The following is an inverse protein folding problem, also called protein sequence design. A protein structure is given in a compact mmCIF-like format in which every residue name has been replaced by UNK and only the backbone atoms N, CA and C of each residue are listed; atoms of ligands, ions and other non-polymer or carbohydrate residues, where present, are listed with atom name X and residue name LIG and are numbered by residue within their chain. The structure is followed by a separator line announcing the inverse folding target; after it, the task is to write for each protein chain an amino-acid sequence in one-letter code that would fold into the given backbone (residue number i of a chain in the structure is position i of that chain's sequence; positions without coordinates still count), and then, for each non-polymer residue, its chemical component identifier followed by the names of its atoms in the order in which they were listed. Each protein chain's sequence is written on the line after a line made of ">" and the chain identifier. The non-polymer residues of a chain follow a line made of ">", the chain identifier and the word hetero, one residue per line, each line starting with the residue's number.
data_IF_715880822180
#
_entry.id   IF_715880822180
#
_cell.length_a   1.000
_cell.length_b   1.000
_cell.length_c   1.000
_cell.angle_alpha   90.00
_cell.angle_beta   90.00
_cell.angle_gamma   90.00
#
_symmetry.space_group_name_H-M   'P 1'
#
loop_
_entity.id
_entity.type
_entity.pdbx_description
1 polymer ?
#
# COMPACT_ATOMS: atom_id res chain seq x y z
N UNK A 1 -21.03 -10.22 -4.91
CA UNK A 1 -20.12 -9.23 -5.62
C UNK A 1 -19.53 -9.65 -6.34
N UNK A 2 -19.40 -9.39 -7.38
CA UNK A 2 -18.21 -10.52 -8.55
C UNK A 2 -16.66 -10.65 -8.25
N UNK A 3 -16.17 -12.12 -8.65
CA UNK A 3 -15.12 -12.35 -8.74
C UNK A 3 -14.09 -11.98 -9.77
N UNK A 4 -14.12 -11.13 -10.07
CA UNK A 4 -13.33 -10.13 -11.17
C UNK A 4 -11.95 -9.56 -11.60
N UNK A 5 -11.46 -9.65 -9.83
CA UNK A 5 -9.96 -8.87 -9.85
C UNK A 5 -9.63 -10.09 -9.72
N UNK A 6 -8.28 -9.87 -10.12
CA UNK A 6 -7.17 -10.76 -10.19
C UNK A 6 -6.40 -10.85 -9.00
N UNK A 7 -6.22 -11.85 -8.15
CA UNK A 7 -5.66 -12.30 -7.21
C UNK A 7 -4.80 -13.13 -6.95
N UNK A 8 -3.41 -12.82 -5.94
CA UNK A 8 -2.60 -13.93 -5.74
C UNK A 8 -1.97 -13.76 -4.56
N UNK A 9 -0.88 -14.92 -4.25
CA UNK A 9 -0.75 -15.03 -2.90
C UNK A 9 0.59 -14.33 -2.55
N UNK A 10 1.65 -14.14 -1.45
CA UNK A 10 2.33 -13.53 -1.45
C UNK A 10 2.90 -14.16 0.48
N UNK A 11 4.06 -14.87 0.78
CA UNK A 11 4.02 -15.24 1.69
C UNK A 11 4.35 -14.68 2.63
N UNK A 12 4.72 -14.08 3.74
CA UNK A 12 4.91 -12.90 5.13
C UNK A 12 5.31 -13.37 5.66
N UNK A 13 6.10 -13.45 6.59
CA UNK A 13 6.87 -14.01 7.90
C UNK A 13 8.16 -14.98 7.48
N UNK A 14 8.81 -15.47 8.62
CA UNK A 14 9.81 -16.34 8.70
C UNK A 14 9.55 -17.74 9.58
N UNK A 15 10.38 -18.77 9.28
CA UNK A 15 10.24 -20.04 10.04
C UNK A 15 8.67 -20.47 10.02
N UNK A 16 8.21 -20.47 11.36
CA UNK A 16 7.01 -21.10 12.09
C UNK A 16 5.99 -19.76 11.57
N UNK A 17 6.22 -18.76 11.59
CA UNK A 17 5.17 -17.06 11.65
C UNK A 17 4.87 -17.31 10.04
N UNK A 18 5.74 -17.82 9.30
CA UNK A 18 5.22 -17.49 7.87
C UNK A 18 3.61 -18.15 7.57
N UNK A 19 3.40 -17.12 6.76
CA UNK A 19 1.94 -17.35 6.02
C UNK A 19 1.40 -16.65 4.62
N UNK A 20 0.35 -16.85 4.03
CA UNK A 20 -0.01 -16.74 2.97
C UNK A 20 -0.79 -15.43 3.60
N UNK A 21 -0.42 -14.42 2.72
CA UNK A 21 -1.37 -13.40 2.16
C UNK A 21 -2.01 -13.15 0.80
N UNK A 22 -3.21 -13.31 0.52
CA UNK A 22 -4.15 -12.48 -0.63
C UNK A 22 -3.92 -11.43 -0.95
N UNK A 23 -3.05 -10.93 -1.75
CA UNK A 23 -3.20 -9.81 -2.59
C UNK A 23 -4.24 -9.49 -4.04
N UNK A 24 -4.97 -8.64 -3.73
CA UNK A 24 -5.69 -8.66 -4.17
C UNK A 24 -5.47 -7.02 -5.78
N UNK A 25 -6.12 -7.92 -7.35
CA UNK A 25 -5.72 -6.12 -7.91
C UNK A 25 -6.99 -5.08 -7.47
N UNK A 26 -7.13 -3.79 -7.84
CA UNK A 26 -7.75 -2.97 -7.19
C UNK A 26 -8.67 -2.63 -8.69
N UNK A 27 -10.12 -2.12 -8.16
CA UNK A 27 -10.67 -1.72 -9.20
C UNK A 27 -10.10 0.15 -9.31
N UNK A 28 -10.76 0.77 -10.35
CA UNK A 28 -10.56 2.29 -10.50
C UNK A 28 -11.33 2.77 -9.13
N UNK A 29 -12.23 2.43 -8.38
CA UNK A 29 -13.05 2.83 -7.42
C UNK A 29 -11.94 3.04 -6.08
N UNK A 30 -11.22 1.82 -6.00
CA UNK A 30 -10.17 1.38 -5.32
C UNK A 30 -9.12 2.22 -5.15
N UNK A 31 -8.68 2.57 -6.54
CA UNK A 31 -7.65 3.39 -6.88
C UNK A 31 -8.08 4.91 -6.42
N UNK A 32 -9.01 5.16 -7.01
CA UNK A 32 -9.18 6.62 -6.67
C UNK A 32 -9.20 6.82 -4.72
N UNK A 33 -8.94 5.82 -3.97
CA UNK A 33 -9.10 5.88 -2.46
C UNK A 33 -7.69 5.76 -1.88
N UNK A 34 -6.81 5.41 -3.20
CA UNK A 34 -5.62 5.12 -3.33
C UNK A 34 -5.24 6.70 -3.26
N UNK A 35 -5.09 7.07 -4.15
CA UNK A 35 -4.87 8.89 -4.28
C UNK A 35 -5.48 9.56 -3.90
N UNK A 36 -6.52 9.76 -2.86
CA UNK A 36 -7.38 10.44 -2.52
C UNK A 36 -7.08 10.45 -0.91
N UNK A 37 -6.25 9.28 -0.31
CA UNK A 37 -5.37 8.98 1.01
C UNK A 37 -4.71 9.55 1.44
N UNK A 38 -5.04 10.65 1.95
CA UNK A 38 -4.11 12.11 2.22
C UNK A 38 -4.06 11.88 3.75
N UNK A 39 -3.41 10.87 4.32
CA UNK A 39 -3.31 10.42 5.64
C UNK A 39 -3.38 11.57 6.65
N UNK A 40 -2.93 12.81 6.18
CA UNK A 40 -2.18 13.85 7.00
C UNK A 40 -3.31 14.09 8.42
N UNK A 41 -2.35 14.14 9.47
CA UNK A 41 -3.00 14.09 10.60
C UNK A 41 -3.73 15.15 10.89
N UNK A 42 -3.28 16.02 10.55
CA UNK A 42 -3.79 17.38 10.48
C UNK A 42 -2.90 18.30 11.75
N UNK A 43 -3.00 19.89 11.62
CA UNK A 43 -2.11 20.92 11.65
C UNK A 43 -1.59 20.85 13.60
N UNK A 44 -2.86 19.82 14.49
CA UNK A 44 -3.13 19.40 15.47
C UNK A 44 -2.49 18.73 16.00
N UNK A 45 -1.90 17.54 14.93
CA UNK A 45 -1.41 16.05 15.12
C UNK A 45 0.15 16.47 16.22
N UNK A 46 -0.66 15.49 17.02
CA UNK A 46 0.87 15.15 18.00
C UNK A 46 2.06 14.19 17.75
N UNK A 47 2.85 14.09 18.46
CA UNK A 47 4.52 13.64 17.34
C UNK A 47 4.30 12.56 17.13
N UNK A 48 3.79 11.25 18.01
CA UNK A 48 3.39 10.31 17.44
C UNK A 48 2.43 10.10 16.06
N UNK A 49 1.14 10.92 15.89
CA UNK A 49 0.61 10.54 14.35
C UNK A 49 1.61 11.31 13.31
N UNK A 50 2.35 12.41 14.29
CA UNK A 50 2.99 12.95 12.66
C UNK A 50 4.18 12.25 11.93
N UNK A 51 4.67 11.53 12.95
CA UNK A 51 6.08 10.11 12.62
C UNK A 51 5.25 9.41 12.34
N UNK A 52 4.14 8.65 12.75
CA UNK A 52 3.42 7.74 11.98
C UNK A 52 3.24 8.17 10.50
N UNK A 53 2.68 9.57 10.01
CA UNK A 53 2.25 9.84 8.72
C UNK A 53 4.06 10.26 7.85
N UNK A 54 4.85 10.28 8.61
CA UNK A 54 6.05 10.75 8.03
C UNK A 54 6.53 9.61 7.21
N UNK A 55 6.65 8.15 8.13
CA UNK A 55 7.34 7.23 8.10
C UNK A 55 6.14 6.30 6.59
N UNK A 56 4.80 6.94 6.85
CA UNK A 56 3.98 5.90 6.37
C UNK A 56 4.03 6.60 4.41
N UNK A 57 4.50 7.62 4.42
CA UNK A 57 4.84 8.27 3.07
C UNK A 57 6.38 8.26 2.45
N UNK A 58 7.35 7.56 3.45
CA UNK A 58 8.52 7.96 3.01
C UNK A 58 9.23 6.62 3.00
N UNK A 59 8.34 5.53 3.14
CA UNK A 59 9.13 3.98 3.68
C UNK A 59 8.69 3.64 2.37
N UNK A 60 7.86 3.67 1.37
CA UNK A 60 8.16 3.26 -0.25
C UNK A 60 8.17 4.43 -1.38
N UNK A 61 8.26 4.02 -2.57
CA UNK A 61 8.49 5.54 -3.23
C UNK A 61 7.09 5.14 -4.04
N UNK A 62 6.55 4.01 -4.17
CA UNK A 62 5.24 3.71 -4.70
C UNK A 62 3.87 3.83 -4.41
N UNK A 63 3.96 3.37 -3.20
CA UNK A 63 2.68 3.71 -2.29
C UNK A 63 2.90 3.46 -0.34
N UNK A 64 1.53 3.95 0.24
CA UNK A 64 1.65 3.82 1.52
C UNK A 64 1.39 2.75 2.41
N UNK A 65 2.06 2.48 3.71
CA UNK A 65 1.53 1.45 4.14
C UNK A 65 0.01 1.27 4.65
N UNK A 66 -0.59 2.09 4.52
CA UNK A 66 -2.04 2.22 4.20
C UNK A 66 -2.69 1.95 3.24
N UNK A 67 -1.70 1.97 2.04
CA UNK A 67 -2.49 1.79 0.68
C UNK A 67 -2.22 0.37 0.32
N UNK A 68 -0.93 -0.49 1.42
CA UNK A 68 -0.72 -1.66 0.80
C UNK A 68 -2.21 -2.46 1.70
N UNK A 69 -2.67 -1.94 2.66
CA UNK A 69 -3.83 -2.57 3.10
C UNK A 69 -4.84 -2.46 2.39
N UNK A 70 -5.41 -1.81 1.25
CA UNK A 70 -5.90 -2.23 0.49
C UNK A 70 -5.57 -3.37 -0.75
N UNK A 71 -4.50 -3.59 -0.82
CA UNK A 71 -4.25 -4.63 -1.71
C UNK A 71 -4.19 -5.82 -1.02
N UNK A 72 -3.83 -6.35 0.47
CA UNK A 72 -4.20 -7.53 1.22
C UNK A 72 -4.74 -7.24 2.02
N UNK A 73 -6.37 -6.65 2.32
CA UNK A 73 -7.05 -6.51 3.43
C UNK A 73 -6.87 -6.54 4.77
N UNK A 74 -5.25 -6.71 5.01
CA UNK A 74 -4.91 -6.62 7.07
C UNK A 74 -5.09 -5.39 7.25
N UNK A 75 -5.75 -5.40 8.58
CA UNK A 75 -5.62 -4.35 8.80
C UNK A 75 -3.77 -3.29 9.57
N UNK A 76 -4.08 -1.96 9.19
CA UNK A 76 -2.73 -1.30 8.66
C UNK A 76 -2.01 -1.22 10.45
N UNK A 77 -2.23 -1.78 11.15
CA UNK A 77 -1.71 -2.10 12.95
C UNK A 77 -0.74 -3.48 12.41
N UNK A 78 -1.74 -4.51 11.70
CA UNK A 78 -0.93 -5.52 11.53
C UNK A 78 0.26 -5.49 10.83
N UNK A 79 0.00 -4.71 9.39
CA UNK A 79 1.26 -4.44 8.31
C UNK A 79 2.39 -3.56 9.00
N UNK A 80 1.94 -2.56 10.06
CA UNK A 80 3.27 -1.56 10.60
C UNK A 80 4.00 -2.36 11.84
N UNK A 81 3.55 -3.54 12.37
CA UNK A 81 4.54 -4.78 13.04
C UNK A 81 4.88 -5.31 11.95
N UNK A 82 4.72 -5.83 10.71
CA UNK A 82 5.73 -6.41 9.85
C UNK A 82 7.06 -5.53 9.31
N UNK A 83 8.09 -6.27 9.20
CA UNK A 83 9.77 -5.54 9.04
C UNK A 83 9.25 -5.28 7.49
N UNK A 84 9.80 -3.97 6.88
CA UNK A 84 9.90 -3.49 5.45
C UNK A 84 10.43 -4.48 4.18
N UNK A 85 11.09 -5.81 4.76
CA UNK A 85 11.54 -6.70 4.10
C UNK A 85 10.00 -7.77 3.86
N UNK A 86 9.02 -7.68 4.63
CA UNK A 86 8.10 -8.74 4.37
C UNK A 86 6.57 -7.51 3.73
N UNK A 87 6.85 -5.97 4.12
CA UNK A 87 5.98 -5.38 3.40
C UNK A 87 6.20 -5.84 2.00
N UNK A 88 7.99 -5.27 1.47
CA UNK A 88 7.94 -5.38 0.01
C UNK A 88 7.30 -6.70 -0.62
N UNK A 89 7.42 -7.77 -0.06
CA UNK A 89 7.08 -8.80 -0.65
C UNK A 89 5.10 -8.11 -0.83
N UNK A 90 4.85 -7.96 -0.09
CA UNK A 90 3.48 -7.22 -0.27
C UNK A 90 3.01 -6.50 -1.51
N UNK A 91 4.01 -5.74 -1.59
CA UNK A 91 3.97 -4.68 -2.88
C UNK A 91 4.56 -5.44 -4.05
N UNK A 92 5.57 -5.99 -4.11
CA UNK A 92 5.84 -6.70 -5.46
C UNK A 92 4.59 -7.45 -5.74
N UNK A 93 3.75 -7.91 -5.37
CA UNK A 93 2.69 -9.28 -5.65
C UNK A 93 1.28 -7.86 -6.01
N UNK A 94 1.81 -6.85 -5.19
CA UNK A 94 0.04 -5.78 -5.68
C UNK A 94 0.85 -4.87 -7.08
N UNK A 95 2.00 -4.83 -7.41
CA UNK A 95 2.87 -4.25 -8.52
C UNK A 95 2.22 -5.44 -9.91
N UNK A 96 2.53 -7.20 -9.83
CA UNK A 96 2.52 -7.72 -10.56
C UNK A 96 0.87 -7.82 -11.17
N UNK A 97 0.02 -7.46 -10.01
CA UNK A 97 -1.64 -7.37 -9.91
C UNK A 97 -1.86 -6.38 -10.99
N UNK A 98 -1.43 -5.60 -10.34
CA UNK A 98 -1.73 -3.94 -10.65
C UNK A 98 -1.12 -3.33 -11.51
N UNK A 99 -0.46 -3.45 -12.66
CA UNK A 99 0.93 -2.89 -13.65
C UNK A 99 -0.09 -1.36 -14.22
N UNK A 100 -0.92 -1.70 -14.52
CA UNK A 100 -1.82 -0.36 -15.09
C UNK A 100 -1.71 0.96 -13.94
N UNK A 101 -2.09 0.32 -12.58
CA UNK A 101 -2.30 1.62 -11.80
C UNK A 101 -0.36 2.23 -11.12
N UNK A 102 0.34 1.21 -10.97
CA UNK A 102 1.59 1.93 -10.55
C UNK A 102 2.03 2.69 -11.81
N UNK A 103 1.89 2.50 -13.11
CA UNK A 103 2.13 3.30 -14.81
C UNK A 103 1.00 4.12 -14.63
N UNK A 104 -0.10 4.45 -13.87
CA UNK A 104 -0.78 5.77 -13.88
C UNK A 104 -0.37 6.74 -12.41
N UNK A 105 0.11 6.11 -11.51
CA UNK A 105 0.94 6.94 -10.51
C UNK A 105 2.13 7.28 -11.27
N UNK A 106 3.19 6.21 -11.16
CA UNK A 106 4.48 6.96 -12.42
C UNK A 106 3.90 8.56 -12.91
N UNK A 107 2.93 8.28 -14.09
CA UNK A 107 2.45 9.39 -14.95
C UNK A 107 1.87 10.74 -14.50
N UNK A 108 1.13 10.27 -12.92
CA UNK A 108 0.83 11.56 -12.60
C UNK A 108 1.66 12.51 -10.90
N UNK A 109 2.79 11.35 -11.00
CA UNK A 109 3.99 12.51 -10.11
C UNK A 109 5.06 12.99 -11.06
N UNK A 110 5.17 12.24 -12.62
CA UNK A 110 5.83 12.69 -13.59
C UNK A 110 5.62 14.07 -13.71
N UNK A 111 3.94 14.23 -13.96
CA UNK A 111 3.16 15.55 -14.33
C UNK A 111 3.04 16.72 -13.12
N UNK A 112 3.12 16.23 -11.99
CA UNK A 112 3.06 16.96 -10.42
C UNK A 112 4.67 18.11 -10.50
N UNK A 113 5.67 17.01 -10.95
CA UNK A 113 6.99 17.56 -10.75
C UNK A 113 7.43 18.33 -12.07
N UNK A 114 6.85 18.35 -13.29
CA UNK A 114 6.76 19.49 -14.09
C UNK A 114 5.68 21.07 -14.22
N UNK A 115 5.22 20.82 -12.96
CA UNK A 115 4.60 22.34 -12.64
C UNK A 115 5.23 22.65 -11.67
#
# INVERSE_FOLDING_TARGET
>A
MSDLAARGVATIGAGETARDVVVYELTPAQMRQVLMNLNWPGEDADKEALARYQIDQALFEECSITDLALFSRLPVTELEELPPSQLKKLLEKAKELNPDFFSALARLEKRQSER
#
